data_IF_341883373948
#
_entry.id   IF_341883373948
#
_cell.length_a   1.000
_cell.length_b   1.000
_cell.length_c   1.000
_cell.angle_alpha   90.00
_cell.angle_beta   90.00
_cell.angle_gamma   90.00
#
_symmetry.space_group_name_H-M   'P 1'
#
loop_
_entity.id
_entity.type
_entity.pdbx_description
1 polymer ?
#
# COMPACT_ATOMS: atom_id res chain seq x y z
N UNK A 1 -16.76 9.09 -9.20
CA UNK A 1 -16.98 7.93 -8.49
C UNK A 1 -17.92 7.13 -9.69
N UNK A 2 -17.52 6.02 -9.76
CA UNK A 2 -18.00 4.82 -10.86
C UNK A 2 -19.43 4.10 -10.04
N UNK A 3 -20.89 4.35 -10.74
CA UNK A 3 -22.41 3.80 -9.88
C UNK A 3 -21.44 2.40 -9.80
N UNK A 4 -22.14 1.32 -8.96
CA UNK A 4 -22.58 -0.21 -9.11
C UNK A 4 -24.11 -0.49 -8.69
N UNK A 5 -24.23 -1.49 -9.71
CA UNK A 5 -25.45 -1.77 -9.41
C UNK A 5 -26.11 -2.73 -8.26
N UNK A 6 -26.91 -2.10 -7.17
CA UNK A 6 -27.39 -2.79 -6.32
C UNK A 6 -28.59 -2.61 -5.91
N UNK A 7 -29.41 -3.44 -5.16
CA UNK A 7 -30.72 -3.21 -4.69
C UNK A 7 -30.40 -2.69 -3.06
N UNK A 8 -30.86 -1.58 -2.71
CA UNK A 8 -31.26 -0.97 -1.67
C UNK A 8 -32.52 -0.87 -1.22
N UNK A 9 -32.92 -0.85 0.06
CA UNK A 9 -33.69 -0.41 0.48
C UNK A 9 -33.80 0.44 1.78
N UNK A 10 -34.73 1.01 2.40
CA UNK A 10 -34.76 2.16 3.59
C UNK A 10 -36.35 1.91 4.01
N UNK A 11 -36.74 1.16 5.30
CA UNK A 11 -37.95 1.27 6.11
C UNK A 11 -37.89 2.06 6.98
N UNK A 12 -38.97 2.81 7.09
CA UNK A 12 -39.48 2.93 8.91
C UNK A 12 -40.14 2.18 9.60
N UNK A 13 -39.78 1.21 10.35
CA UNK A 13 -39.77 0.40 11.14
C UNK A 13 -41.02 0.93 12.41
N UNK A 14 -40.72 2.32 12.54
CA UNK A 14 -41.54 2.82 14.19
C UNK A 14 -41.25 4.53 13.12
N UNK A 15 -41.76 5.49 13.83
CA UNK A 15 -41.73 6.83 14.21
C UNK A 15 -40.18 7.84 14.50
N UNK A 16 -39.93 6.75 15.17
CA UNK A 16 -38.23 6.73 15.97
C UNK A 16 -37.34 6.05 14.69
N UNK A 17 -37.67 4.50 14.50
CA UNK A 17 -36.91 3.86 14.24
C UNK A 17 -37.01 3.48 12.51
N UNK A 18 -35.91 3.56 11.70
CA UNK A 18 -35.54 2.93 10.74
C UNK A 18 -34.39 2.06 10.27
N UNK A 19 -34.65 1.25 9.87
CA UNK A 19 -34.00 -0.11 8.72
C UNK A 19 -33.20 0.16 7.31
N UNK A 20 -31.95 0.12 6.93
CA UNK A 20 -31.27 -0.06 5.69
C UNK A 20 -30.74 -1.22 5.19
N UNK A 21 -31.09 -1.84 3.92
CA UNK A 21 -29.93 -2.84 3.93
C UNK A 21 -30.17 -2.66 2.22
N UNK A 22 -28.54 -3.12 2.12
CA UNK A 22 -28.38 -2.62 0.75
C UNK A 22 -27.49 -5.09 0.27
N UNK A 23 -27.66 -4.88 -1.36
CA UNK A 23 -26.99 -5.82 -1.48
C UNK A 23 -26.05 -5.17 -3.14
N UNK A 24 -25.11 -5.59 -3.41
CA UNK A 24 -24.39 -5.19 -4.59
C UNK A 24 -24.46 -6.59 -5.22
N UNK A 25 -24.98 -6.06 -6.58
CA UNK A 25 -24.85 -7.30 -7.50
C UNK A 25 -23.78 -6.94 -8.97
N UNK A 26 -22.53 -6.20 -8.34
CA UNK A 26 -21.44 -6.23 -8.80
C UNK A 26 -20.04 -5.77 -8.43
N UNK A 27 -18.84 -5.99 -8.70
CA UNK A 27 -17.67 -6.23 -8.32
C UNK A 27 -17.19 -4.30 -9.47
N UNK A 28 -17.06 -3.16 -8.68
CA UNK A 28 -16.28 -2.61 -9.23
C UNK A 28 -14.81 -2.01 -8.26
N UNK A 29 -13.88 -2.38 -9.61
CA UNK A 29 -12.65 -1.44 -8.68
C UNK A 29 -12.44 0.08 -8.35
N UNK A 30 -11.29 0.75 -8.02
CA UNK A 30 -11.54 1.89 -8.06
C UNK A 30 -10.09 2.29 -9.21
N UNK A 31 -10.86 3.38 -10.22
CA UNK A 31 -10.12 3.68 -11.00
C UNK A 31 -9.16 4.42 -10.91
N UNK A 32 -7.81 4.34 -11.01
CA UNK A 32 -6.92 4.96 -10.96
C UNK A 32 -5.95 5.73 -12.36
N UNK A 33 -4.99 6.92 -12.70
CA UNK A 33 -4.94 7.01 -13.38
C UNK A 33 -4.26 6.35 -14.43
N UNK A 34 -4.18 6.50 -15.80
CA UNK A 34 -3.17 5.50 -16.28
C UNK A 34 -1.83 5.88 -16.00
N UNK A 35 -1.28 4.79 -16.41
CA UNK A 35 -0.10 4.54 -16.34
C UNK A 35 0.85 5.54 -17.29
N UNK A 36 1.89 6.32 -16.80
CA UNK A 36 2.43 7.45 -17.76
C UNK A 36 1.91 8.60 -17.80
N UNK A 37 0.91 8.88 -17.14
CA UNK A 37 0.16 10.08 -17.07
C UNK A 37 0.34 10.80 -15.89
N UNK A 38 0.30 12.19 -16.39
CA UNK A 38 0.83 13.49 -15.30
C UNK A 38 -0.34 13.31 -14.05
N UNK A 39 -1.10 12.56 -13.69
CA UNK A 39 -1.97 12.54 -12.26
C UNK A 39 -1.33 11.03 -12.22
N UNK A 40 -0.57 9.88 -12.67
CA UNK A 40 -0.16 8.72 -11.71
C UNK A 40 0.58 9.01 -10.65
N UNK A 41 0.66 8.01 -9.95
CA UNK A 41 1.18 8.54 -8.42
C UNK A 41 2.02 7.29 -8.58
N UNK A 42 1.94 5.77 -9.23
CA UNK A 42 3.16 4.83 -9.29
C UNK A 42 2.85 4.31 -10.53
N UNK A 43 4.08 3.70 -10.83
CA UNK A 43 4.24 2.96 -12.34
C UNK A 43 3.92 1.44 -12.32
N UNK A 44 3.18 0.94 -11.12
CA UNK A 44 3.06 -0.10 -11.18
C UNK A 44 1.40 -0.86 -11.22
N UNK A 45 0.65 -0.35 -10.25
CA UNK A 45 -0.71 -0.60 -10.38
C UNK A 45 -1.24 0.34 -11.29
N UNK A 46 -1.57 1.41 -11.44
CA UNK A 46 -2.16 1.53 -13.16
C UNK A 46 -2.31 0.59 -14.08
N UNK A 47 -3.49 0.96 -14.89
CA UNK A 47 -3.73 0.30 -16.34
C UNK A 47 -2.76 0.94 -17.00
N UNK A 48 -2.17 -0.14 -17.92
CA UNK A 48 -0.93 0.31 -19.05
C UNK A 48 0.03 -0.02 -18.50
N UNK A 49 0.63 -0.12 -17.46
CA UNK A 49 1.93 -0.08 -16.56
C UNK A 49 2.32 -2.24 -16.71
N UNK A 50 3.18 -2.41 -17.22
CA UNK A 50 3.66 -3.80 -17.83
C UNK A 50 4.78 -4.29 -16.89
N UNK A 51 5.34 -3.20 -15.91
CA UNK A 51 6.46 -3.86 -15.60
C UNK A 51 6.61 -2.41 -14.16
N UNK A 52 7.54 -3.31 -13.31
CA UNK A 52 8.10 -2.72 -12.30
C UNK A 52 9.49 -2.85 -12.25
N UNK A 53 10.15 -1.44 -12.59
CA UNK A 53 11.93 -1.92 -11.63
C UNK A 53 11.75 -1.96 -10.27
N UNK A 54 12.84 -2.99 -9.77
CA UNK A 54 13.52 -3.87 -8.96
C UNK A 54 15.19 -3.32 -9.18
N UNK A 55 15.51 -3.70 -8.10
CA UNK A 55 17.34 -3.51 -7.41
C UNK A 55 18.13 -2.15 -8.35
N UNK A 56 17.49 -0.81 -8.00
CA UNK A 56 17.84 0.61 -8.38
C UNK A 56 17.50 0.65 -10.07
N UNK A 57 16.84 -0.25 -11.06
CA UNK A 57 16.39 -0.54 -12.08
C UNK A 57 17.11 -1.32 -12.64
N UNK A 58 17.80 -2.35 -12.35
CA UNK A 58 19.01 -2.86 -13.09
C UNK A 58 18.14 -4.29 -13.25
N UNK A 59 16.61 -4.38 -13.16
CA UNK A 59 16.02 -5.57 -13.46
C UNK A 59 14.06 -5.06 -13.63
N UNK A 60 13.42 -5.89 -14.13
CA UNK A 60 12.10 -5.61 -14.27
C UNK A 60 11.55 -6.02 -14.18
N UNK A 61 10.36 -6.24 -13.21
CA UNK A 61 9.65 -7.46 -12.75
C UNK A 61 8.35 -7.13 -13.79
N UNK A 62 7.90 -8.38 -14.43
CA UNK A 62 6.71 -7.81 -15.49
C UNK A 62 5.18 -7.99 -14.92
N UNK A 63 4.74 -7.25 -15.20
CA UNK A 63 2.54 -7.69 -14.79
C UNK A 63 2.48 -8.90 -15.45
N UNK A 64 1.92 -9.72 -14.86
CA UNK A 64 1.33 -11.15 -15.29
C UNK A 64 0.84 -10.62 -16.37
N UNK A 65 0.76 -11.99 -16.98
CA UNK A 65 -0.63 -11.81 -18.17
C UNK A 65 -1.74 -12.05 -18.16
N UNK A 66 -1.94 -12.99 -17.27
CA UNK A 66 -3.02 -13.16 -16.55
C UNK A 66 -4.36 -12.46 -15.87
N UNK A 67 -3.66 -11.02 -15.94
CA UNK A 67 -4.13 -9.65 -15.60
C UNK A 67 -4.38 -9.69 -13.92
N UNK A 68 -5.19 -8.81 -13.36
CA UNK A 68 -5.71 -8.68 -12.11
C UNK A 68 -6.32 -9.58 -11.50
N UNK A 69 -6.44 -9.50 -10.32
CA UNK A 69 -7.45 -10.81 -9.44
C UNK A 69 -8.37 -9.69 -9.05
N UNK A 70 -9.29 -9.66 -9.90
CA UNK A 70 -10.54 -8.91 -9.27
C UNK A 70 -11.50 -9.64 -8.19
N UNK A 71 -12.04 -9.19 -6.85
CA UNK A 71 -12.80 -9.53 -6.31
C UNK A 71 -14.12 -10.52 -7.37
N UNK A 72 -14.82 -10.64 -6.83
CA UNK A 72 -16.10 -11.59 -6.95
C UNK A 72 -17.32 -10.36 -7.36
N UNK A 73 -18.22 -10.64 -7.86
CA UNK A 73 -19.58 -9.76 -8.07
C UNK A 73 -20.58 -10.19 -7.22
N UNK A 74 -20.54 -10.81 -5.82
CA UNK A 74 -21.38 -11.42 -5.25
C UNK A 74 -20.85 -11.22 -3.44
N UNK A 75 -21.35 -11.17 -2.67
CA UNK A 75 -20.91 -11.25 -1.24
C UNK A 75 -20.51 -10.15 -0.52
N UNK A 76 -21.46 -8.87 -1.47
CA UNK A 76 -21.31 -7.59 -0.48
C UNK A 76 -22.69 -6.94 -0.26
N UNK A 77 -22.45 -6.70 0.77
CA UNK A 77 -24.09 -6.36 1.58
C UNK A 77 -23.54 -5.57 3.45
N UNK A 78 -24.83 -5.09 3.30
CA UNK A 78 -25.22 -4.39 4.35
C UNK A 78 -26.55 -4.17 4.85
N UNK A 79 -26.10 -3.50 6.50
CA UNK A 79 -27.91 -3.75 6.96
C UNK A 79 -27.24 -2.19 8.27
N UNK A 80 -27.94 -1.72 8.52
CA UNK A 80 -28.00 -0.01 9.17
C UNK A 80 -29.53 -0.31 10.31
N UNK A 81 -29.43 0.25 10.78
CA UNK A 81 -30.78 0.73 11.64
C UNK A 81 -30.06 2.49 12.48
N UNK A 82 -30.85 2.99 12.30
CA UNK A 82 -31.10 4.53 12.68
C UNK A 82 -31.90 4.96 13.89
N UNK A 83 -31.83 5.26 14.82
CA UNK A 83 -33.01 5.64 16.00
C UNK A 83 -32.99 7.01 16.23
N UNK A 84 -33.99 8.03 16.29
CA UNK A 84 -33.82 9.28 16.91
C UNK A 84 -34.51 9.04 18.28
N UNK A 85 -33.54 9.60 19.10
CA UNK A 85 -34.41 9.71 20.92
C UNK A 85 -34.58 10.95 21.26
N UNK A 86 -36.14 11.77 20.72
CA UNK A 86 -36.51 12.83 21.08
C UNK A 86 -35.83 12.97 22.70
N UNK A 87 -36.09 12.27 23.59
CA UNK A 87 -35.51 12.40 25.01
C UNK A 87 -34.50 13.10 25.12
N UNK A 88 -33.30 12.63 24.08
CA UNK A 88 -32.17 13.22 24.32
C UNK A 88 -32.09 14.35 23.19
N UNK A 89 -32.69 15.31 23.09
CA UNK A 89 -32.63 16.49 22.37
C UNK A 89 -32.78 15.92 20.68
N UNK A 90 -33.31 15.03 20.42
CA UNK A 90 -33.16 14.69 18.82
C UNK A 90 -31.87 14.37 18.48
N UNK A 91 -31.62 13.68 19.37
CA UNK A 91 -30.30 12.82 18.91
C UNK A 91 -30.79 11.33 17.92
N UNK A 92 -30.11 11.32 16.95
CA UNK A 92 -29.98 10.28 15.96
C UNK A 92 -28.71 9.32 16.36
N UNK A 93 -29.08 8.04 17.11
CA UNK A 93 -27.76 6.91 16.88
C UNK A 93 -27.91 6.37 15.60
N UNK A 94 -26.57 5.49 15.00
CA UNK A 94 -26.91 4.71 14.12
C UNK A 94 -25.99 3.48 14.53
N UNK A 95 -26.44 1.91 14.08
CA UNK A 95 -25.62 0.98 14.00
C UNK A 95 -25.32 0.34 12.72
N UNK A 96 -24.34 -0.10 12.25
CA UNK A 96 -24.49 -0.91 10.97
C UNK A 96 -23.68 -1.94 10.89
N UNK A 97 -23.79 -2.69 10.37
CA UNK A 97 -22.66 -3.82 9.78
C UNK A 97 -22.67 -4.15 8.10
N UNK A 98 -21.45 -4.61 7.69
CA UNK A 98 -21.34 -4.71 6.25
C UNK A 98 -20.38 -5.71 5.74
N UNK A 99 -20.47 -6.49 4.76
CA UNK A 99 -19.58 -7.36 4.36
C UNK A 99 -19.32 -6.71 3.04
N UNK A 100 -17.68 -6.20 2.77
CA UNK A 100 -17.62 -5.62 1.41
C UNK A 100 -16.06 -6.27 1.21
N UNK A 101 -15.65 -5.85 -0.37
CA UNK A 101 -14.52 -6.27 -0.96
C UNK A 101 -13.76 -4.97 -0.95
N UNK A 102 -12.30 -4.83 -0.76
CA UNK A 102 -11.30 -4.10 -1.08
C UNK A 102 -11.52 -3.80 -2.64
N UNK A 103 -12.05 -2.08 -2.80
CA UNK A 103 -11.92 -1.30 -4.19
C UNK A 103 -10.54 -1.18 -4.72
N UNK A 104 -9.99 -0.94 -3.99
CA UNK A 104 -8.73 -0.77 -3.66
C UNK A 104 -7.39 -1.62 -3.98
N UNK A 105 -6.66 -1.69 -5.47
CA UNK A 105 -5.95 -2.40 -5.76
C UNK A 105 -4.46 -3.01 -4.98
N UNK A 106 -4.46 -3.74 -4.41
CA UNK A 106 -2.99 -4.51 -3.88
C UNK A 106 -1.90 -5.04 -4.59
N UNK A 107 -0.93 -4.86 -4.30
CA UNK A 107 -0.04 -5.55 -5.48
C UNK A 107 0.64 -7.12 -4.65
N UNK A 108 0.44 -8.32 -5.24
CA UNK A 108 1.07 -9.31 -4.89
C UNK A 108 2.09 -9.98 -5.84
N UNK A 109 2.55 -10.83 -5.50
CA UNK A 109 3.18 -11.89 -6.89
C UNK A 109 3.52 -13.18 -6.88
N UNK A 110 3.76 -13.70 -7.84
CA UNK A 110 3.97 -15.15 -8.12
C UNK A 110 5.56 -15.28 -7.67
N UNK A 111 5.46 -16.42 -6.84
CA UNK A 111 6.79 -17.06 -7.06
C UNK A 111 7.52 -17.34 -7.77
N UNK A 112 8.97 -17.17 -7.83
CA UNK A 112 9.28 -18.08 -9.05
C UNK A 112 9.50 -19.55 -9.12
N UNK A 113 9.70 -20.26 -9.83
CA UNK A 113 10.26 -21.57 -10.28
C UNK A 113 11.29 -21.99 -10.80
N UNK A 114 12.60 -20.62 -10.12
CA UNK A 114 14.02 -21.69 -10.62
C UNK A 114 14.74 -21.57 -9.38
N UNK A 115 15.34 -22.89 -9.86
CA UNK A 115 16.50 -23.18 -8.79
C UNK A 115 17.51 -22.52 -8.94
N UNK A 116 17.86 -21.33 -8.47
CA UNK A 116 19.22 -20.31 -8.30
C UNK A 116 20.45 -21.63 -7.58
N UNK A 117 20.53 -22.24 -7.08
CA UNK A 117 21.27 -23.18 -6.72
C UNK A 117 21.58 -24.27 -8.01
N UNK A 118 20.74 -24.79 -8.68
CA UNK A 118 21.24 -25.49 -9.91
C UNK A 118 21.59 -24.56 -10.96
N UNK A 119 21.09 -23.79 -11.13
CA UNK A 119 21.70 -22.55 -12.23
C UNK A 119 23.10 -21.97 -12.04
N UNK A 120 23.57 -21.61 -11.02
CA UNK A 120 24.62 -21.40 -10.20
C UNK A 120 26.18 -22.83 -10.46
N UNK A 121 25.22 -23.64 -9.96
CA UNK A 121 25.63 -25.03 -10.00
C UNK A 121 26.20 -25.43 -11.46
N UNK A 122 25.47 -25.75 -12.65
CA UNK A 122 25.45 -25.63 -13.78
C UNK A 122 26.72 -24.62 -14.87
N UNK A 123 26.51 -23.52 -14.40
CA UNK A 123 27.32 -22.43 -14.95
C UNK A 123 29.06 -22.81 -14.43
N UNK A 124 28.99 -22.46 -13.06
CA UNK A 124 30.28 -23.06 -12.84
C UNK A 124 31.20 -24.41 -13.12
N UNK A 125 29.88 -25.06 -13.39
CA UNK A 125 30.67 -26.96 -13.80
C UNK A 125 30.84 -26.50 -14.78
N UNK A 126 29.97 -25.78 -16.38
CA UNK A 126 30.70 -25.59 -17.10
C UNK A 126 32.05 -25.18 -17.10
N UNK A 127 32.37 -24.19 -16.55
CA UNK A 127 33.15 -23.44 -16.79
C UNK A 127 35.08 -24.15 -15.99
N UNK A 128 34.46 -24.87 -15.20
CA UNK A 128 35.64 -25.61 -14.07
C UNK A 128 35.78 -27.01 -15.15
N UNK A 129 34.79 -28.14 -15.36
CA UNK A 129 34.71 -29.23 -15.96
C UNK A 129 35.82 -29.54 -16.96
N UNK A 130 36.26 -27.98 -17.74
CA UNK A 130 37.03 -28.03 -18.86
C UNK A 130 38.77 -28.45 -18.17
N UNK A 131 38.65 -27.23 -17.90
CA UNK A 131 40.17 -27.26 -16.56
C UNK A 131 40.31 -28.37 -16.00
N UNK A 132 39.22 -28.54 -15.01
CA UNK A 132 40.08 -30.05 -15.11
C UNK A 132 39.89 -31.53 -15.45
N UNK A 133 39.52 -31.68 -16.66
CA UNK A 133 39.80 -32.47 -18.12
C UNK A 133 40.95 -32.33 -18.23
N UNK A 134 41.46 -31.15 -18.79
CA UNK A 134 42.72 -30.46 -19.51
C UNK A 134 43.77 -30.82 -18.57
N UNK A 135 43.94 -30.06 -17.29
CA UNK A 135 44.68 -30.34 -16.72
C UNK A 135 45.22 -31.88 -15.91
N UNK A 136 44.12 -32.86 -15.72
CA UNK A 136 44.00 -33.78 -15.36
C UNK A 136 45.07 -34.88 -17.07
N UNK A 137 44.91 -34.39 -17.85
CA UNK A 137 45.50 -35.14 -18.87
C UNK A 137 46.47 -34.47 -19.34
N UNK A 138 47.05 -33.33 -18.98
CA UNK A 138 48.58 -32.54 -19.14
C UNK A 138 49.44 -33.51 -17.70
N UNK A 139 48.69 -33.86 -16.61
CA UNK A 139 49.43 -34.39 -15.51
C UNK A 139 49.40 -35.80 -16.02
N UNK A 140 48.67 -36.64 -16.84
CA UNK A 140 48.76 -38.00 -17.13
C UNK A 140 50.04 -37.69 -18.23
N UNK A 141 49.56 -37.26 -19.01
CA UNK A 141 50.93 -36.99 -20.29
C UNK A 141 52.36 -36.88 -19.72
N UNK A 142 52.35 -36.04 -18.61
CA UNK A 142 53.66 -35.93 -18.39
C UNK A 142 54.27 -36.98 -17.29
N UNK A 143 53.48 -37.58 -17.03
CA UNK A 143 54.13 -38.68 -16.28
C UNK A 143 54.48 -39.86 -17.20
N UNK A 144 53.60 -40.26 -18.19
CA UNK A 144 54.08 -41.12 -19.01
C UNK A 144 54.85 -40.43 -20.00
N UNK A 145 55.36 -39.07 -20.06
CA UNK A 145 56.74 -38.99 -20.78
C UNK A 145 58.13 -38.90 -20.06
N UNK A 146 58.08 -39.07 -18.42
CA UNK A 146 58.62 -39.80 -17.69
C UNK A 146 59.14 -38.08 -16.75
N UNK A 147 58.28 -37.17 -17.27
CA UNK A 147 58.59 -35.34 -16.60
C UNK A 147 58.82 -35.48 -14.80
N UNK A 148 58.00 -36.67 -14.47
CA UNK A 148 57.88 -36.76 -12.78
C UNK A 148 57.30 -37.91 -12.54
N UNK A 149 57.44 -38.46 -11.65
CA UNK A 149 56.77 -39.73 -10.94
C UNK A 149 55.26 -39.72 -10.86
N UNK A 150 54.56 -40.63 -10.85
CA UNK A 150 53.77 -40.66 -10.42
C UNK A 150 53.63 -41.08 -8.51
N UNK A 151 52.89 -39.94 -8.31
CA UNK A 151 53.13 -40.03 -6.33
C UNK A 151 54.14 -38.97 -5.79
N UNK A 152 54.89 -39.01 -6.81
CA UNK A 152 56.40 -37.43 -6.39
C UNK A 152 55.78 -36.66 -5.82
N UNK A 153 56.73 -35.94 -5.29
CA UNK A 153 56.07 -34.72 -4.80
C UNK A 153 55.75 -33.71 -6.17
N UNK A 154 56.51 -33.85 -7.49
CA UNK A 154 56.22 -33.13 -8.06
C UNK A 154 54.77 -33.22 -9.09
N UNK A 155 54.71 -34.66 -8.79
CA UNK A 155 52.70 -35.01 -9.38
C UNK A 155 51.90 -34.41 -8.35
N UNK A 156 52.18 -33.96 -6.85
CA UNK A 156 51.19 -33.84 -5.98
C UNK A 156 51.25 -32.36 -5.93
N UNK A 157 52.38 -31.08 -6.27
CA UNK A 157 52.24 -30.14 -6.25
C UNK A 157 51.62 -29.37 -7.66
N UNK A 158 51.57 -30.42 -8.73
CA UNK A 158 51.10 -30.46 -10.08
C UNK A 158 49.00 -30.39 -9.91
N UNK A 159 48.73 -31.29 -8.82
CA UNK A 159 47.62 -31.66 -8.84
C UNK A 159 47.07 -30.40 -8.12
N UNK A 160 48.03 -29.96 -7.19
CA UNK A 160 47.47 -28.98 -6.21
C UNK A 160 47.34 -27.66 -6.82
N UNK A 161 48.39 -26.93 -8.05
CA UNK A 161 48.35 -26.12 -8.78
C UNK A 161 46.81 -26.48 -9.59
N UNK A 162 46.64 -27.57 -10.55
CA UNK A 162 45.33 -27.69 -10.84
C UNK A 162 44.17 -27.43 -9.66
N UNK A 163 43.69 -27.49 -8.80
CA UNK A 163 42.81 -27.19 -8.14
C UNK A 163 42.97 -25.98 -7.78
N UNK A 164 44.22 -24.85 -7.29
CA UNK A 164 44.05 -23.77 -7.18
C UNK A 164 43.84 -23.13 -8.41
N UNK A 165 43.48 -23.69 -9.79
CA UNK A 165 43.42 -22.99 -11.40
C UNK A 165 41.99 -23.54 -11.26
N UNK A 166 41.17 -24.08 -11.01
CA UNK A 166 39.45 -24.93 -10.75
C UNK A 166 39.51 -23.95 -9.84
N UNK A 167 39.96 -23.67 -8.55
CA UNK A 167 39.37 -22.55 -7.54
C UNK A 167 39.20 -20.73 -7.99
N UNK A 168 40.51 -20.59 -8.31
CA UNK A 168 40.48 -19.06 -9.13
C UNK A 168 39.29 -19.08 -10.27
N UNK A 169 39.17 -19.85 -11.27
CA UNK A 169 37.90 -20.25 -12.13
C UNK A 169 36.68 -20.46 -11.50
N UNK A 170 36.48 -21.08 -10.55
CA UNK A 170 34.98 -20.76 -9.89
C UNK A 170 34.95 -19.69 -9.36
N UNK A 171 35.75 -18.84 -8.58
CA UNK A 171 35.52 -17.52 -7.88
C UNK A 171 35.59 -16.63 -8.54
N UNK A 172 35.97 -17.03 -10.46
CA UNK A 172 35.96 -15.88 -10.93
C UNK A 172 34.81 -15.80 -12.40
N UNK A 173 34.03 -17.12 -12.21
CA UNK A 173 32.78 -17.10 -12.95
C UNK A 173 31.29 -16.94 -11.95
N UNK A 174 31.48 -16.94 -10.34
CA UNK A 174 30.12 -16.90 -9.34
C UNK A 174 29.55 -15.63 -9.62
N UNK A 175 30.12 -14.45 -9.71
CA UNK A 175 29.39 -13.15 -9.86
C UNK A 175 28.68 -13.31 -11.38
N UNK A 176 29.53 -13.71 -12.46
CA UNK A 176 28.77 -14.09 -13.64
C UNK A 176 27.30 -15.02 -13.92
N UNK A 177 27.56 -15.96 -12.65
CA UNK A 177 26.72 -17.45 -12.66
C UNK A 177 25.46 -16.45 -11.83
N UNK A 178 25.77 -15.90 -10.71
CA UNK A 178 24.82 -15.42 -9.72
C UNK A 178 23.95 -14.11 -10.52
N UNK A 179 24.55 -13.86 -11.23
CA UNK A 179 23.69 -12.53 -12.11
C UNK A 179 23.03 -13.28 -12.91
N UNK A 180 22.93 -14.59 -13.93
CA UNK A 180 22.36 -15.24 -14.68
C UNK A 180 21.62 -15.72 -13.99
N UNK A 181 21.56 -16.21 -12.56
CA UNK A 181 20.44 -16.96 -11.90
C UNK A 181 19.18 -15.73 -11.58
N UNK A 182 20.02 -14.51 -11.25
CA UNK A 182 19.11 -13.37 -11.07
C UNK A 182 17.88 -13.04 -12.13
N UNK A 183 19.10 -12.84 -13.39
CA UNK A 183 18.33 -12.58 -14.48
C UNK A 183 16.88 -13.55 -14.70
N UNK A 184 17.18 -14.67 -14.42
CA UNK A 184 15.94 -16.02 -14.75
C UNK A 184 14.92 -15.81 -13.48
N UNK A 185 15.51 -15.47 -12.30
CA UNK A 185 14.29 -15.37 -11.52
C UNK A 185 13.36 -14.06 -11.66
N UNK A 186 13.98 -13.19 -12.51
CA UNK A 186 13.64 -11.80 -12.36
C UNK A 186 12.52 -12.20 -13.45
N UNK A 187 12.72 -13.13 -14.67
CA UNK A 187 12.14 -13.46 -16.11
C UNK A 187 11.03 -14.22 -15.52
N UNK A 188 10.98 -15.21 -14.60
CA UNK A 188 10.03 -16.23 -14.21
C UNK A 188 9.14 -15.43 -13.21
N UNK A 189 9.21 -13.97 -12.59
CA UNK A 189 8.48 -13.59 -11.67
C UNK A 189 7.63 -12.45 -12.54
N UNK A 190 6.47 -12.55 -11.59
CA UNK A 190 5.58 -11.97 -11.51
C UNK A 190 4.95 -11.09 -10.87
N UNK A 191 4.30 -9.97 -11.34
CA UNK A 191 3.10 -9.02 -10.17
C UNK A 191 2.09 -8.82 -10.73
N UNK A 192 0.75 -8.75 -9.93
CA UNK A 192 -0.40 -8.59 -10.43
C UNK A 192 -1.03 -7.63 -9.31
N UNK A 193 -2.51 -6.90 -9.73
CA UNK A 193 -3.27 -6.69 -8.34
C UNK A 193 -4.07 -8.09 -8.21
N UNK A 194 -4.33 -7.78 -6.65
CA UNK A 194 -5.58 -8.37 -6.51
C UNK A 194 -6.85 -7.36 -5.06
N UNK A 195 -7.38 -7.94 -5.06
CA UNK A 195 -8.87 -7.17 -4.33
C UNK A 195 -9.21 -7.65 -3.11
N UNK A 196 -8.55 -8.29 -2.54
CA UNK A 196 -9.27 -9.12 -0.68
C UNK A 196 -10.93 -8.88 -0.75
N UNK A 197 -11.48 -9.51 -0.58
CA UNK A 197 -12.64 -9.41 -0.83
C UNK A 197 -12.70 -10.08 1.26
N UNK A 198 -14.42 -10.09 1.46
CA UNK A 198 -15.09 -10.43 2.82
C UNK A 198 -14.50 -9.73 4.16
N UNK A 199 -14.68 -8.29 3.65
CA UNK A 199 -13.96 -7.58 5.05
C UNK A 199 -15.38 -6.89 5.53
N UNK A 200 -15.13 -7.48 6.81
CA UNK A 200 -16.49 -7.06 7.78
C UNK A 200 -16.23 -5.50 8.62
N UNK A 201 -17.22 -4.73 8.07
CA UNK A 201 -17.40 -3.41 8.40
C UNK A 201 -18.40 -3.31 9.81
N UNK A 202 -17.75 -2.93 11.29
CA UNK A 202 -18.97 -2.56 11.82
C UNK A 202 -18.87 -1.16 12.53
N UNK A 203 -19.85 -0.49 12.69
CA UNK A 203 -20.01 0.81 13.41
C UNK A 203 -20.73 1.50 14.43
N UNK A 204 -20.88 2.49 15.28
CA UNK A 204 -21.91 2.78 16.15
C UNK A 204 -21.43 4.41 15.41
N UNK A 205 -22.71 5.16 15.16
CA UNK A 205 -22.85 6.51 14.74
C UNK A 205 -23.82 7.58 15.73
N UNK A 206 -23.27 8.41 16.06
CA UNK A 206 -24.52 9.80 16.36
C UNK A 206 -24.50 11.12 15.81
N UNK A 207 -25.60 11.40 16.33
CA UNK A 207 -25.45 12.98 15.69
C UNK A 207 -26.66 14.00 16.51
N UNK A 208 -25.77 14.92 16.76
CA UNK A 208 -27.02 15.40 17.92
C UNK A 208 -26.69 16.97 17.94
N UNK A 209 -27.60 17.89 18.81
CA UNK A 209 -27.79 19.49 18.71
C UNK A 209 -27.38 19.57 19.63
N UNK A 210 -26.17 20.44 20.67
CA UNK A 210 -26.00 20.73 21.59
C UNK A 210 -26.32 22.33 21.49
N UNK A 211 -27.33 22.79 22.07
CA UNK A 211 -27.77 24.56 21.84
C UNK A 211 -27.11 24.73 20.37
N UNK A 212 -26.39 26.02 20.01
CA UNK A 212 -26.26 26.17 18.72
C UNK A 212 -24.97 25.62 17.80
N UNK A 213 -24.31 24.37 18.20
CA UNK A 213 -23.73 23.67 17.65
C UNK A 213 -23.83 22.12 17.34
N UNK A 214 -23.96 21.56 16.30
CA UNK A 214 -24.20 20.36 15.62
C UNK A 214 -22.59 19.52 16.44
N UNK A 215 -22.65 18.49 16.61
CA UNK A 215 -21.75 17.35 16.87
C UNK A 215 -22.49 16.20 16.22
N UNK A 216 -21.40 15.37 15.83
CA UNK A 216 -21.50 14.29 14.76
C UNK A 216 -20.47 13.52 15.52
N UNK A 217 -20.60 11.52 15.60
CA UNK A 217 -19.25 11.12 15.52
C UNK A 217 -19.43 9.77 15.38
N UNK A 218 -18.35 8.76 15.14
CA UNK A 218 -18.38 7.60 14.80
C UNK A 218 -17.42 6.85 15.27
N UNK A 219 -17.61 5.67 15.79
CA UNK A 219 -16.91 4.63 16.08
C UNK A 219 -16.80 3.45 14.72
N UNK A 220 -16.01 2.70 13.91
CA UNK A 220 -16.16 1.69 13.35
C UNK A 220 -15.32 0.92 13.65
N UNK A 221 -15.33 -0.61 13.46
CA UNK A 221 -14.27 -1.49 13.00
C UNK A 221 -14.59 -2.17 11.97
N UNK A 222 -13.73 -2.76 11.48
CA UNK A 222 -13.42 -3.39 10.19
C UNK A 222 -12.29 -4.64 10.87
N UNK A 223 -12.77 -6.12 10.44
CA UNK A 223 -12.17 -7.18 10.77
C UNK A 223 -11.57 -7.79 9.35
N UNK A 224 -10.38 -8.27 9.24
CA UNK A 224 -9.99 -8.32 8.05
C UNK A 224 -9.30 -7.49 6.79
N UNK A 225 -9.31 -6.12 7.49
CA UNK A 225 -8.80 -5.35 6.58
C UNK A 225 -7.58 -5.33 6.09
N UNK A 226 -7.31 -5.21 4.37
CA UNK A 226 -5.99 -5.52 3.78
C UNK A 226 -4.58 -4.30 3.65
N UNK A 227 -3.68 -4.59 4.44
CA UNK A 227 -2.42 -3.34 4.53
C UNK A 227 -1.62 -3.89 3.55
N UNK A 228 -0.99 -3.15 2.44
CA UNK A 228 -0.13 -3.70 1.35
C UNK A 228 0.82 -3.82 2.06
N UNK A 229 1.85 -4.56 2.36
CA UNK A 229 3.51 -4.16 2.39
C UNK A 229 4.02 -3.58 1.04
N UNK A 230 5.24 -2.86 1.75
CA UNK A 230 6.06 -2.39 0.89
C UNK A 230 6.36 -2.97 -0.23
N UNK A 231 5.77 -2.43 -1.20
CA UNK A 231 5.94 -3.01 -2.78
C UNK A 231 7.45 -3.62 -2.55
N UNK A 232 8.47 -2.55 -2.39
CA UNK A 232 10.28 -3.04 -2.49
C UNK A 232 10.75 -4.07 -1.48
N UNK A 233 9.67 -4.26 -0.62
CA UNK A 233 10.09 -5.46 0.08
C UNK A 233 9.34 -6.82 -0.53
N UNK A 234 8.07 -6.26 -0.95
CA UNK A 234 7.56 -7.49 -1.48
C UNK A 234 8.51 -8.56 -3.15
N UNK A 235 8.58 -7.06 -3.99
CA UNK A 235 9.76 -7.22 -5.14
C UNK A 235 10.99 -7.91 -4.74
N UNK A 236 11.55 -7.30 -3.82
CA UNK A 236 13.07 -8.05 -3.82
C UNK A 236 12.89 -9.31 -2.74
N UNK A 237 11.82 -9.27 -2.22
CA UNK A 237 11.71 -10.76 -1.77
C UNK A 237 11.25 -11.86 -2.68
N UNK A 238 10.62 -11.44 -3.96
CA UNK A 238 10.35 -12.28 -5.04
C UNK A 238 11.27 -12.65 -5.94
N UNK A 239 12.63 -11.37 -6.01
CA UNK A 239 13.76 -11.50 -6.77
C UNK A 239 15.13 -12.46 -6.27
N UNK A 240 14.68 -11.77 -5.00
CA UNK A 240 16.40 -12.40 -4.06
C UNK A 240 15.90 -13.61 -2.97
N UNK A 241 14.71 -13.55 -2.35
CA UNK A 241 14.44 -14.81 -1.98
C UNK A 241 14.72 -13.76 -0.34
N UNK A 242 14.63 -12.82 -0.06
CA UNK A 242 15.44 -12.12 1.23
C UNK A 242 14.70 -10.94 0.82
N UNK A 243 14.28 -10.60 2.45
CA UNK A 243 14.28 -9.15 2.67
C UNK A 243 14.66 -8.61 3.77
N UNK A 244 14.30 -7.35 4.57
CA UNK A 244 14.84 -6.99 5.90
C UNK A 244 14.16 -7.70 6.60
N UNK A 245 12.67 -8.14 6.49
CA UNK A 245 12.15 -8.89 7.31
C UNK A 245 12.50 -10.51 7.32
N UNK A 246 12.53 -10.82 8.54
CA UNK A 246 12.64 -12.25 8.97
C UNK A 246 11.21 -13.08 8.88
N UNK A 247 10.00 -12.66 8.79
CA UNK A 247 8.78 -13.45 8.66
C UNK A 247 8.75 -13.23 7.14
N UNK A 248 8.69 -12.58 6.53
CA UNK A 248 8.57 -12.05 4.94
C UNK A 248 9.68 -13.49 4.49
N UNK A 249 10.72 -13.21 5.19
CA UNK A 249 11.80 -14.36 4.40
C UNK A 249 11.35 -15.88 5.10
N UNK A 250 10.42 -16.17 5.89
CA UNK A 250 10.21 -16.97 6.13
C UNK A 250 8.86 -17.61 5.78
N UNK A 251 8.45 -16.64 5.18
CA UNK A 251 6.70 -17.09 4.38
C UNK A 251 6.90 -17.35 2.89
N UNK A 252 8.00 -16.30 2.19
CA UNK A 252 8.27 -16.63 1.19
C UNK A 252 9.19 -18.18 0.82
N UNK A 253 10.02 -18.85 1.96
CA UNK A 253 10.32 -19.71 1.64
C UNK A 253 9.04 -21.44 2.10
N UNK A 254 8.67 -20.83 2.77
CA UNK A 254 7.59 -21.63 2.94
C UNK A 254 6.12 -21.81 1.47
N UNK A 255 6.23 -20.80 1.09
CA UNK A 255 5.41 -20.51 -0.27
C UNK A 255 6.09 -21.62 -1.34
N UNK A 256 5.07 -22.30 -2.22
CA UNK A 256 5.44 -23.19 -3.04
C UNK A 256 6.19 -22.67 -4.38
N UNK A 257 7.09 -22.94 -5.16
CA UNK A 257 7.17 -22.49 -6.45
C UNK A 257 5.96 -21.98 -7.17
N UNK A 258 5.52 -21.19 -8.01
CA UNK A 258 4.60 -20.74 -8.86
C UNK A 258 3.57 -20.22 -7.91
N UNK A 259 3.28 -20.67 -6.64
CA UNK A 259 2.27 -20.29 -6.11
C UNK A 259 2.58 -18.52 -5.43
N UNK A 260 1.02 -18.07 -4.85
CA UNK A 260 0.41 -16.95 -5.37
C UNK A 260 1.64 -16.66 -3.60
N UNK A 261 2.50 -15.37 -3.93
CA UNK A 261 2.95 -14.69 -2.49
C UNK A 261 2.00 -13.31 -2.60
N UNK A 262 0.98 -13.53 -1.88
CA UNK A 262 0.68 -12.16 -1.43
C UNK A 262 1.07 -10.77 -0.75
N UNK A 263 0.96 -10.00 -1.41
CA UNK A 263 1.65 -8.20 -1.40
C UNK A 263 1.16 -7.74 0.54
N UNK A 264 0.21 -8.39 1.15
CA UNK A 264 -0.51 -7.53 1.80
C UNK A 264 -0.74 -8.69 3.09
N UNK A 265 -1.15 -7.97 4.49
CA UNK A 265 -1.74 -8.67 5.34
C UNK A 265 -3.04 -7.85 5.79
N UNK A 266 -3.72 -8.99 6.51
CA UNK A 266 -4.78 -8.91 7.00
C UNK A 266 -4.58 -7.98 8.27
N UNK A 267 -5.91 -6.96 8.53
CA UNK A 267 -5.54 -6.61 10.02
C UNK A 267 -6.96 -6.09 10.63
N UNK A 268 -7.04 -6.19 11.81
CA UNK A 268 -8.29 -5.44 12.40
C UNK A 268 -7.96 -3.96 12.56
N UNK A 269 -9.05 -3.40 12.22
CA UNK A 269 -9.01 -2.24 11.75
C UNK A 269 -9.81 -0.87 13.05
N UNK A 270 -9.39 -0.31 14.03
CA UNK A 270 -10.62 0.72 14.84
C UNK A 270 -10.51 2.20 14.44
N UNK A 271 -11.39 2.84 13.84
CA UNK A 271 -11.80 4.13 13.76
C UNK A 271 -12.56 5.08 14.63
N UNK A 272 -12.03 6.12 15.07
CA UNK A 272 -12.88 7.72 16.07
C UNK A 272 -12.90 7.77 14.82
N UNK A 273 -13.90 9.07 14.56
CA UNK A 273 -14.16 10.12 14.34
C UNK A 273 -15.29 11.20 14.47
N UNK A 274 -15.03 12.43 15.03
CA UNK A 274 -15.97 13.27 15.69
C UNK A 274 -15.87 15.28 14.61
N UNK A 275 -17.16 15.30 14.42
CA UNK A 275 -17.14 16.60 14.10
C UNK A 275 -17.86 17.32 14.51
N UNK A 276 -17.42 18.24 14.84
CA UNK A 276 -18.76 19.57 15.23
C UNK A 276 -18.44 21.23 14.31
N UNK A 277 -20.11 21.67 14.42
CA UNK A 277 -20.48 22.38 13.62
C UNK A 277 -20.87 23.66 14.12
N UNK A 278 -20.37 24.63 14.70
CA UNK A 278 -20.56 26.10 14.84
C UNK A 278 -21.14 26.75 14.44
N UNK A 279 -22.51 27.49 14.14
CA UNK A 279 -22.98 28.88 13.34
C UNK A 279 -22.84 30.05 14.36
N UNK A 280 -22.32 31.16 13.98
CA UNK A 280 -22.08 32.21 14.49
C UNK A 280 -22.54 33.71 13.86
N UNK A 281 -23.72 34.13 14.01
CA UNK A 281 -25.39 34.84 13.31
C UNK A 281 -24.56 36.51 13.87
N UNK A 282 -24.34 37.12 12.85
CA UNK A 282 -23.97 38.38 12.88
C UNK A 282 -22.40 38.37 13.57
N UNK A 283 -21.52 38.23 13.14
CA UNK A 283 -19.91 38.13 13.63
C UNK A 283 -19.13 38.88 12.77
N UNK A 284 -18.29 39.74 13.10
CA UNK A 284 -17.13 40.69 12.18
C UNK A 284 -17.74 41.07 10.90
N UNK A 285 -19.20 41.27 10.94
CA UNK A 285 -19.76 42.14 9.71
C UNK A 285 -19.97 40.83 8.94
N UNK A 286 -19.89 39.83 9.20
CA UNK A 286 -20.73 38.71 8.55
C UNK A 286 -22.07 38.34 9.37
N UNK A 287 -22.98 37.94 8.02
CA UNK A 287 -24.29 37.54 8.19
C UNK A 287 -24.33 36.32 8.96
N UNK A 288 -23.41 35.31 8.95
CA UNK A 288 -23.18 34.14 9.17
C UNK A 288 -21.83 34.06 9.20
N UNK A 289 -21.17 33.13 10.19
CA UNK A 289 -20.20 32.60 10.19
C UNK A 289 -20.29 31.05 10.48
N UNK A 290 -19.67 30.25 9.68
CA UNK A 290 -19.65 28.87 10.07
C UNK A 290 -18.11 28.16 10.18
N UNK A 291 -17.68 27.83 11.74
CA UNK A 291 -16.65 26.99 12.07
C UNK A 291 -17.08 25.14 11.88
N UNK A 292 -16.11 24.63 11.21
CA UNK A 292 -15.93 22.87 11.10
C UNK A 292 -15.16 22.77 11.64
N UNK A 293 -14.98 21.43 12.63
CA UNK A 293 -13.65 21.12 13.10
C UNK A 293 -14.20 19.49 12.93
N UNK A 294 -13.13 18.97 12.97
CA UNK A 294 -13.11 17.67 12.91
C UNK A 294 -11.40 16.79 13.34
N UNK A 295 -11.86 16.05 13.91
CA UNK A 295 -10.36 14.73 14.00
C UNK A 295 -10.97 13.69 14.23
N UNK A 296 -9.86 12.66 13.83
CA UNK A 296 -10.01 11.18 13.41
C UNK A 296 -8.73 10.25 14.26
N UNK A 297 -8.75 9.82 14.53
CA UNK A 297 -7.72 8.53 15.17
C UNK A 297 -7.99 7.35 14.49
N UNK A 298 -7.33 6.71 13.78
CA UNK A 298 -7.11 5.01 13.31
C UNK A 298 -5.94 4.40 13.97
N UNK A 299 -6.55 3.23 14.61
CA UNK A 299 -5.84 1.84 15.33
C UNK A 299 -5.88 0.62 14.61
N UNK A 300 -4.40 0.04 14.35
CA UNK A 300 -4.38 -1.18 13.80
C UNK A 300 -3.85 -2.01 15.11
N UNK A 301 -5.01 -3.02 15.43
CA UNK A 301 -4.83 -3.87 16.02
C UNK A 301 -3.74 -4.83 15.93
N UNK A 302 -2.98 -5.51 16.88
CA UNK A 302 -1.52 -6.75 17.02
C UNK A 302 -0.64 -6.15 15.99
N UNK A 303 -0.28 -5.07 15.65
CA UNK A 303 0.38 -4.44 14.47
C UNK A 303 1.94 -4.87 15.21
N UNK A 304 2.88 -5.24 14.71
CA UNK A 304 4.05 -5.19 14.71
C UNK A 304 4.97 -4.11 13.91
N UNK A 305 5.98 -2.92 15.00
CA UNK A 305 6.16 -2.28 14.25
C UNK A 305 8.13 -2.27 14.45
N UNK A 306 8.41 -3.59 14.80
CA UNK A 306 9.72 -3.48 15.48
C UNK A 306 10.37 -3.62 13.86
N UNK A 307 12.05 -2.89 14.38
CA UNK A 307 13.11 -3.30 12.91
C UNK A 307 13.25 -4.15 11.81
N UNK A 308 12.78 -5.36 12.75
CA UNK A 308 12.76 -6.67 11.62
C UNK A 308 11.20 -6.89 11.16
N UNK A 309 10.29 -6.06 11.42
CA UNK A 309 8.68 -6.80 11.32
C UNK A 309 8.97 -6.55 9.69
N UNK A 310 7.69 -6.90 9.33
CA UNK A 310 7.00 -6.42 7.57
C UNK A 310 7.17 -4.69 7.76
N UNK A 311 7.26 -3.99 6.89
CA UNK A 311 7.01 -3.03 6.86
C UNK A 311 6.00 -2.56 5.77
N UNK A 312 5.10 -2.02 6.11
CA UNK A 312 4.02 -1.48 5.45
C UNK A 312 3.52 -0.53 4.43
N UNK A 313 2.95 -0.38 3.52
CA UNK A 313 2.88 0.79 3.06
C UNK A 313 4.18 1.59 2.36
N UNK A 314 4.37 3.19 2.64
CA UNK A 314 5.43 3.98 2.85
C UNK A 314 5.03 4.63 0.86
N UNK A 315 5.00 5.86 0.78
CA UNK A 315 5.28 6.63 -0.29
C UNK A 315 6.41 6.65 -1.00
N UNK A 316 6.46 6.70 -2.04
CA UNK A 316 7.63 7.19 -2.72
C UNK A 316 8.08 8.63 -2.23
N UNK A 317 7.44 9.17 -2.07
CA UNK A 317 8.01 10.62 -1.84
C UNK A 317 9.41 10.63 -0.54
N UNK A 318 9.43 9.64 0.47
CA UNK A 318 10.24 9.25 0.92
C UNK A 318 11.19 8.42 0.41
N UNK A 319 11.47 8.27 -0.71
CA UNK A 319 12.56 7.56 -0.90
C UNK A 319 13.14 6.13 -1.02
N UNK A 320 13.83 5.59 -1.17
CA UNK A 320 14.33 4.49 -1.38
C UNK A 320 14.35 3.96 0.15
N UNK A 321 14.14 2.76 0.43
CA UNK A 321 14.41 2.56 2.26
C UNK A 321 15.92 1.96 2.80
N UNK A 322 16.39 2.73 3.49
CA UNK A 322 17.53 2.24 4.05
C UNK A 322 17.73 1.97 5.34
N UNK A 323 17.62 0.83 6.02
CA UNK A 323 17.34 0.39 7.00
C UNK A 323 18.67 0.30 8.38
N UNK A 324 19.60 1.18 7.76
CA UNK A 324 20.47 1.80 8.60
C UNK A 324 20.71 3.25 8.84
N UNK A 325 19.72 4.26 8.28
CA UNK A 325 19.42 5.28 8.48
C UNK A 325 18.18 5.81 9.23
N UNK A 326 19.07 5.80 10.44
CA UNK A 326 17.54 6.42 11.62
C UNK A 326 16.80 6.96 11.91
N UNK A 327 16.35 7.61 10.36
CA UNK A 327 15.28 8.08 10.12
C UNK A 327 14.64 7.35 8.91
N UNK A 328 14.93 6.63 8.65
CA UNK A 328 14.66 5.27 7.47
C UNK A 328 13.13 4.92 7.42
N UNK A 329 12.53 4.31 8.76
CA UNK A 329 11.58 4.02 9.25
C UNK A 329 10.18 5.20 8.92
N UNK A 330 10.49 6.36 8.35
CA UNK A 330 9.47 7.35 8.34
C UNK A 330 8.72 7.00 6.72
N UNK A 331 7.38 7.45 7.01
CA UNK A 331 6.18 6.81 6.06
C UNK A 331 5.87 5.73 5.68
N UNK A 332 6.16 4.60 6.69
CA UNK A 332 5.81 3.50 6.76
C UNK A 332 4.46 3.11 7.96
N UNK A 333 3.30 2.50 7.65
CA UNK A 333 2.34 2.44 8.26
C UNK A 333 2.69 2.41 10.03
N UNK A 334 2.01 2.94 10.78
CA UNK A 334 2.46 2.89 12.17
C UNK A 334 1.11 2.17 12.69
N UNK A 335 0.95 1.76 13.57
CA UNK A 335 -0.16 1.23 15.24
C UNK A 335 -1.36 2.24 15.05
N UNK A 336 -1.08 3.94 15.11
CA UNK A 336 -1.80 4.22 15.59
C UNK A 336 -1.36 5.91 14.76
N UNK A 337 -2.74 6.46 13.84
CA UNK A 337 -2.58 7.65 13.03
C UNK A 337 -3.65 8.20 13.76
N UNK A 338 -3.58 9.71 13.33
CA UNK A 338 -4.44 10.65 13.68
C UNK A 338 -4.42 12.03 13.41
N UNK A 339 -4.98 13.03 13.56
CA UNK A 339 -5.15 14.29 12.88
C UNK A 339 -6.24 14.96 12.72
N UNK A 340 -6.53 16.38 12.79
CA UNK A 340 -7.58 16.98 12.84
C UNK A 340 -7.51 17.98 11.10
N UNK A 341 -8.88 18.64 11.39
CA UNK A 341 -8.86 19.86 10.09
C UNK A 341 -10.31 20.53 10.80
N UNK A 342 -9.90 21.91 10.51
CA UNK A 342 -10.47 22.72 10.78
C UNK A 342 -11.40 23.56 9.05
N UNK A 343 -12.37 24.37 9.13
CA UNK A 343 -12.88 25.44 7.95
C UNK A 343 -13.74 26.32 8.54
N UNK A 344 -13.16 27.45 8.16
CA UNK A 344 -13.80 28.92 8.93
C UNK A 344 -14.49 29.68 7.28
N UNK A 345 -15.78 29.80 7.45
CA UNK A 345 -16.63 30.31 6.55
C UNK A 345 -17.43 31.33 6.91
N UNK A 346 -17.44 32.28 6.45
CA UNK A 346 -17.71 33.81 6.35
C UNK A 346 -18.95 34.32 5.28
N UNK A 347 -19.84 34.21 5.39
CA UNK A 347 -20.69 34.76 4.84
C UNK A 347 -21.13 36.48 4.99
N UNK A 348 -20.95 36.98 3.73
CA UNK A 348 -20.56 38.78 3.86
C UNK A 348 -21.80 39.09 2.66
N UNK A 349 -23.00 39.43 2.75
CA UNK A 349 -24.03 39.91 1.80
C UNK A 349 -24.30 41.51 1.33
N UNK A 350 -24.09 41.59 -0.12
CA UNK A 350 -24.11 43.02 -0.50
C UNK A 350 -22.83 43.90 0.11
N UNK A 351 -22.03 43.48 -0.60
CA UNK A 351 -20.43 44.47 -0.11
C UNK A 351 -20.43 45.26 -0.90
N UNK A 352 -20.48 45.49 -2.09
CA UNK A 352 -20.53 46.08 -3.14
C UNK A 352 -21.37 45.59 -4.22
N UNK A 353 -22.31 46.96 -4.77
CA UNK A 353 -23.06 46.87 -5.77
C UNK A 353 -24.20 45.47 -5.79
N UNK A 354 -24.35 44.40 -5.01
CA UNK A 354 -25.10 42.89 -4.94
C UNK A 354 -23.86 41.88 -4.91
N UNK A 355 -22.92 42.18 -4.67
CA UNK A 355 -21.50 41.16 -4.91
C UNK A 355 -22.03 40.89 -3.43
N UNK A 356 -21.93 39.58 -2.91
CA UNK A 356 -21.44 38.45 -1.93
C UNK A 356 -20.16 37.75 -2.22
N UNK A 357 -19.69 38.02 -0.57
CA UNK A 357 -18.24 37.54 -0.68
C UNK A 357 -18.29 36.27 0.30
N UNK A 358 -17.79 35.28 0.04
CA UNK A 358 -17.42 34.25 1.00
C UNK A 358 -16.38 33.62 1.34
N UNK A 359 -15.42 34.28 1.85
CA UNK A 359 -14.08 33.85 2.35
C UNK A 359 -13.87 32.49 3.05
N UNK A 360 -13.20 31.99 2.79
CA UNK A 360 -13.11 30.61 3.74
C UNK A 360 -11.19 30.56 4.16
N UNK A 361 -11.24 29.84 5.07
CA UNK A 361 -9.65 29.42 5.60
C UNK A 361 -10.36 28.12 6.08
N UNK A 362 -9.16 27.06 5.29
CA UNK A 362 -9.12 25.69 5.41
C UNK A 362 -7.87 25.38 6.25
N UNK A 363 -7.74 24.68 7.25
CA UNK A 363 -6.59 23.95 8.01
C UNK A 363 -6.59 22.68 8.05
N UNK A 364 -5.69 21.88 8.08
CA UNK A 364 -5.59 20.53 8.05
C UNK A 364 -4.04 20.20 8.93
N UNK A 365 -4.25 19.31 9.99
CA UNK A 365 -2.77 18.87 10.31
C UNK A 365 -2.79 17.36 10.46
N UNK A 366 -1.99 16.49 10.16
CA UNK A 366 -1.88 14.95 10.29
C UNK A 366 -0.64 14.96 11.46
N UNK A 367 -1.09 15.05 12.73
CA UNK A 367 0.00 15.24 13.81
C UNK A 367 0.53 14.40 14.16
N UNK A 368 0.33 12.77 14.16
CA UNK A 368 1.28 11.85 14.37
C UNK A 368 0.71 10.29 13.07
N UNK A 369 1.34 9.64 13.43
CA UNK A 369 1.85 8.35 12.62
C UNK A 369 0.83 8.37 10.62
N UNK A 370 1.30 7.64 10.30
CA UNK A 370 0.91 6.97 8.91
C UNK A 370 0.17 6.08 9.05
N UNK A 371 -1.32 6.42 8.30
CA UNK A 371 -2.65 5.76 8.25
C UNK A 371 -2.24 4.69 7.19
N UNK A 372 -2.89 3.35 6.94
CA UNK A 372 -3.44 2.24 6.76
C UNK A 372 -3.21 2.53 5.01
N UNK A 373 -2.77 1.85 4.10
CA UNK A 373 -2.65 2.17 2.49
C UNK A 373 -3.06 0.78 2.08
N UNK A 374 -3.79 0.90 0.56
CA UNK A 374 -4.43 1.89 -0.03
C UNK A 374 -5.20 3.34 0.95
N UNK A 375 -5.09 4.16 0.47
CA UNK A 375 -6.79 4.69 1.08
C UNK A 375 -6.31 5.48 2.72
N UNK A 376 -5.69 5.75 3.45
CA UNK A 376 -5.42 6.11 4.29
C UNK A 376 -4.91 7.46 4.81
N UNK A 377 -5.64 7.98 5.35
CA UNK A 377 -6.03 10.07 5.56
C UNK A 377 -5.28 10.33 6.13
N UNK A 378 -3.89 9.69 6.99
CA UNK A 378 -3.14 10.32 8.05
C UNK A 378 -1.63 10.31 7.41
N UNK A 379 -0.57 11.89 7.35
CA UNK A 379 0.67 11.71 6.88
C UNK A 379 1.33 12.10 7.72
N UNK A 380 2.08 11.90 8.94
CA UNK A 380 2.53 12.46 10.17
C UNK A 380 3.64 13.76 9.49
N UNK A 381 3.41 14.83 10.29
CA UNK A 381 3.83 16.04 10.16
C UNK A 381 3.20 17.19 8.65
N UNK A 382 2.26 16.39 8.15
CA UNK A 382 1.76 17.11 6.95
C UNK A 382 1.05 18.36 7.76
N UNK A 383 1.30 19.66 6.81
CA UNK A 383 -0.22 20.43 7.10
C UNK A 383 -0.56 21.43 6.15
N UNK A 384 -1.51 21.45 6.07
CA UNK A 384 -1.96 22.10 4.87
C UNK A 384 -3.07 23.33 5.22
N UNK A 385 -2.81 24.86 4.39
CA UNK A 385 -3.15 25.66 4.73
C UNK A 385 -3.78 26.53 2.96
N UNK A 386 -5.22 26.27 2.85
CA UNK A 386 -6.42 26.27 2.44
C UNK A 386 -6.61 28.41 2.66
N UNK A 387 -6.41 28.69 1.62
CA UNK A 387 -7.41 30.37 1.46
C UNK A 387 -7.92 30.17 0.55
N UNK A 388 -9.45 30.53 0.54
CA UNK A 388 -10.66 31.26 -0.66
C UNK A 388 -11.46 32.31 -0.82
N UNK A 389 -11.73 32.73 -1.71
CA UNK A 389 -12.65 33.76 -1.98
C UNK A 389 -13.59 33.87 -2.38
N UNK A 390 -14.85 33.40 -2.39
CA UNK A 390 -15.86 33.15 -3.51
C UNK A 390 -16.73 34.32 -3.58
N UNK A 391 -16.67 35.56 -4.87
CA UNK A 391 -17.52 36.34 -5.27
C UNK A 391 -18.77 35.73 -5.92
N UNK A 392 -19.98 36.07 -5.45
CA UNK A 392 -21.55 36.04 -6.38
C UNK A 392 -21.73 36.89 -6.58
N UNK A 393 -22.44 37.38 -7.90
CA UNK A 393 -23.34 38.59 -8.13
C UNK A 393 -24.49 38.30 -9.01
N UNK A 394 -25.71 38.53 -8.15
CA UNK A 394 -27.24 37.94 -8.98
C UNK A 394 -27.31 36.28 -8.70
N UNK A 395 -26.58 35.78 -7.62
CA UNK A 395 -26.88 34.10 -8.13
C UNK A 395 -26.20 33.80 -9.52
N UNK A 396 -25.76 34.39 -10.32
CA UNK A 396 -25.72 34.14 -11.89
C UNK A 396 -24.36 34.06 -12.07
N UNK A 397 -23.00 34.95 -11.52
CA UNK A 397 -22.03 35.08 -12.30
C UNK A 397 -21.64 34.45 -10.94
N UNK A 398 -20.26 33.98 -10.74
CA UNK A 398 -19.22 33.37 -9.65
C UNK A 398 -17.94 33.66 -10.16
N UNK A 399 -16.85 34.10 -9.17
CA UNK A 399 -15.60 33.97 -9.54
C UNK A 399 -14.70 33.66 -8.18
N UNK A 400 -14.18 32.57 -8.03
CA UNK A 400 -13.67 32.32 -6.51
C UNK A 400 -11.86 32.01 -7.15
N UNK A 401 -11.39 32.97 -6.24
CA UNK A 401 -9.79 32.96 -5.88
C UNK A 401 -9.21 32.13 -4.52
N UNK A 402 -8.44 31.28 -5.35
CA UNK A 402 -7.90 30.05 -3.88
C UNK A 402 -6.28 30.48 -4.03
N UNK A 403 -5.79 29.57 -2.96
CA UNK A 403 -4.36 29.07 -2.86
C UNK A 403 -4.58 28.24 -1.45
N UNK A 404 -3.44 27.20 -1.81
CA UNK A 404 -2.89 25.96 -1.06
C UNK A 404 -1.51 26.00 -0.72
#
# INVERSE_FOLDING_TARGET
LLPVNMAYTNIGLTENLSAEAFYQLGFQETVIPGCGTYFATNDYAPEGCTAVSALGGQFSVGRSADGNRKASDDGQFGLAFRYLSEDLGDTEFGIYAMNIHSRAPLASGTKNTVDEVQIVTDIITSVVTPIAVQGQTDIATAIANGDYLANSQAHQDAGAALQATMDAASAAAMPTAQGAAVAQIVASSNYFLTYPEDIIVTGLSFATNVGSMALSGEISHKIDAPIQINGPMVIGTLVTGSSTSTELNADYLNTADGAVSDGFRLFDISQVQVTAIKFFDQVAGASRMTLIGEAGYTYIHDFNDSPTAIKYGRSDIFGSFDPTDPDGNEGFVTEGSWGYRGRLVADYSDVFMGINLKPTIAWSHDVKGYAPQPGGNFGEGQKTLGLSVLATYLETYSANLSYT
#
